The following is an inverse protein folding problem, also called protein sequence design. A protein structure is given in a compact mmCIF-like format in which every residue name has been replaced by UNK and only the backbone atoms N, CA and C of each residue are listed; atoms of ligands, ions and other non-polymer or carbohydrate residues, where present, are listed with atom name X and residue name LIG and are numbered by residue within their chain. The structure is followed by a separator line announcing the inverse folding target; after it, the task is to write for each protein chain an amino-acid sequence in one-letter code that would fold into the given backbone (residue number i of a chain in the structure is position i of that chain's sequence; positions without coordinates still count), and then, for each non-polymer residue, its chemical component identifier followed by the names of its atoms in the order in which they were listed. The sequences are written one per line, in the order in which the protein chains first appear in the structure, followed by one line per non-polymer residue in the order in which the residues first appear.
data_IF_525830595304
#
_entry.id   IF_525830595304
#
_cell.length_a   1.000
_cell.length_b   1.000
_cell.length_c   1.000
_cell.angle_alpha   90.00
_cell.angle_beta   90.00
_cell.angle_gamma   90.00
#
_symmetry.space_group_name_H-M   'P 1'
#
loop_
_entity.id
_entity.type
_entity.pdbx_description
1 polymer ?
#
# COMPACT_ATOMS: atom_id res chain seq x y z
N UNK A 1 -9.75 -17.68 -23.41
CA UNK A 1 -9.01 -16.93 -22.21
C UNK A 1 -7.20 -17.98 -22.26
N UNK A 2 -6.10 -17.44 -21.79
CA UNK A 2 -4.97 -17.94 -21.44
C UNK A 2 -5.04 -18.22 -20.16
N UNK A 3 -4.94 -19.33 -20.08
CA UNK A 3 -4.76 -20.21 -18.53
C UNK A 3 -3.94 -20.17 -17.85
N UNK A 4 -2.94 -19.66 -18.36
CA UNK A 4 -1.46 -18.85 -18.11
C UNK A 4 -1.49 -18.02 -16.78
N UNK A 5 -1.25 -18.27 -15.76
CA UNK A 5 -0.79 -17.31 -14.83
C UNK A 5 0.28 -16.03 -14.73
N UNK A 6 -0.21 -14.85 -13.96
CA UNK A 6 0.24 -13.54 -14.86
C UNK A 6 0.77 -13.16 -13.44
N UNK A 7 1.91 -12.67 -14.05
CA UNK A 7 3.48 -12.83 -13.31
C UNK A 7 2.96 -11.64 -12.64
N UNK A 8 3.20 -10.98 -11.60
CA UNK A 8 2.91 -9.11 -11.02
C UNK A 8 3.93 -9.04 -9.99
N UNK A 9 4.54 -8.20 -10.15
CA UNK A 9 5.37 -7.20 -8.71
C UNK A 9 4.97 -6.31 -8.10
N UNK A 10 4.31 -6.49 -6.97
CA UNK A 10 3.80 -5.16 -6.41
C UNK A 10 4.43 -4.78 -5.01
N UNK A 11 4.06 -3.43 -4.65
CA UNK A 11 5.27 -3.06 -3.45
C UNK A 11 3.81 -2.25 -2.30
N UNK A 12 4.16 -2.11 -1.65
CA UNK A 12 3.80 -0.76 -0.31
C UNK A 12 4.85 -0.19 0.51
N UNK A 13 4.37 0.80 0.60
CA UNK A 13 5.31 2.18 1.22
C UNK A 13 5.11 3.23 1.21
N UNK A 14 4.91 3.16 2.92
CA UNK A 14 4.57 4.87 3.43
C UNK A 14 5.62 5.59 2.87
N UNK A 15 5.71 6.23 2.79
CA UNK A 15 6.51 7.65 2.14
C UNK A 15 6.54 8.83 3.01
N UNK A 16 6.20 8.70 4.21
CA UNK A 16 6.18 9.74 5.36
C UNK A 16 6.14 11.53 4.71
N UNK A 17 5.37 11.23 3.52
CA UNK A 17 5.01 12.44 2.61
C UNK A 17 6.47 13.21 2.25
N UNK A 18 7.36 12.12 1.48
CA UNK A 18 8.33 11.92 0.96
C UNK A 18 9.59 12.77 2.01
N UNK A 19 9.44 12.79 2.73
CA UNK A 19 10.51 13.24 4.14
C UNK A 19 10.80 12.12 4.97
N UNK A 20 12.42 12.59 4.59
CA UNK A 20 12.98 11.08 5.10
C UNK A 20 14.23 11.47 6.41
N UNK A 21 14.93 10.57 6.56
CA UNK A 21 15.45 10.53 7.83
C UNK A 21 16.11 11.43 8.44
N UNK A 22 16.47 12.40 7.01
CA UNK A 22 17.21 13.52 7.92
C UNK A 22 16.35 14.91 7.63
N UNK A 23 14.91 14.61 7.64
CA UNK A 23 13.77 15.48 8.35
C UNK A 23 13.17 16.84 6.63
N UNK A 24 14.37 16.40 6.04
CA UNK A 24 14.02 17.27 4.31
C UNK A 24 12.90 16.63 3.35
N UNK A 25 12.42 16.92 3.01
CA UNK A 25 11.10 16.24 1.74
C UNK A 25 12.05 16.28 0.54
N UNK A 26 12.01 15.37 0.10
CA UNK A 26 12.93 15.29 -1.31
C UNK A 26 11.93 13.76 -1.63
N UNK A 27 10.85 14.68 -3.02
CA UNK A 27 10.18 13.09 -3.47
C UNK A 27 10.93 12.55 -4.68
N UNK A 28 12.40 13.03 -5.01
CA UNK A 28 13.37 12.12 -5.78
C UNK A 28 14.16 11.00 -5.33
N UNK A 29 13.97 11.18 -3.82
CA UNK A 29 14.56 9.79 -2.92
C UNK A 29 13.67 8.84 -2.98
N UNK A 30 12.49 8.90 -2.83
CA UNK A 30 11.10 8.15 -2.99
C UNK A 30 11.26 7.62 -4.48
N UNK A 31 11.52 8.31 -5.10
CA UNK A 31 11.18 7.93 -7.05
C UNK A 31 12.47 6.94 -7.20
N UNK A 32 13.80 7.43 -6.90
CA UNK A 32 14.59 6.48 -6.62
C UNK A 32 14.66 5.08 -6.54
N UNK A 33 13.78 5.20 -5.00
CA UNK A 33 13.78 3.55 -4.49
C UNK A 33 12.41 2.60 -4.72
N UNK A 34 11.53 3.71 -5.41
CA UNK A 34 10.94 2.87 -6.45
C UNK A 34 11.34 2.57 -7.52
N UNK A 35 11.97 3.00 -8.22
CA UNK A 35 12.92 2.56 -9.63
C UNK A 35 13.74 1.85 -9.32
N UNK A 36 14.64 1.53 -8.00
CA UNK A 36 15.20 0.42 -7.85
C UNK A 36 14.62 -0.92 -7.56
N UNK A 37 13.27 -0.57 -7.12
CA UNK A 37 12.63 -1.87 -6.43
C UNK A 37 11.95 -2.12 -7.92
N UNK A 38 11.83 -1.31 -8.95
CA UNK A 38 10.97 -1.99 -10.62
C UNK A 38 9.76 -2.53 -10.09
N UNK A 39 8.54 -2.22 -9.45
CA UNK A 39 7.72 -2.97 -9.55
C UNK A 39 6.33 -2.47 -10.43
N UNK A 40 5.43 -3.62 -10.89
CA UNK A 40 4.37 -3.11 -11.86
C UNK A 40 3.26 -2.32 -11.14
N UNK A 41 2.63 -2.49 -9.80
CA UNK A 41 1.75 -1.98 -8.77
C UNK A 41 2.38 -1.48 -7.71
N UNK A 42 2.17 0.10 -7.39
CA UNK A 42 2.47 0.06 -5.99
C UNK A 42 1.76 1.44 -5.50
N UNK A 43 1.56 0.92 -4.03
CA UNK A 43 0.86 0.94 -3.20
C UNK A 43 1.29 1.84 -1.84
N UNK A 44 0.85 3.69 -2.12
CA UNK A 44 1.44 4.36 -1.65
C UNK A 44 0.65 4.85 -0.91
N UNK A 45 1.40 5.48 0.88
CA UNK A 45 0.69 6.09 2.10
C UNK A 45 1.14 7.27 2.56
N UNK A 46 0.60 8.36 2.88
CA UNK A 46 1.27 9.45 3.65
C UNK A 46 1.61 10.10 2.53
N UNK A 47 1.02 10.40 1.00
CA UNK A 47 0.93 10.82 -0.27
C UNK A 47 0.53 12.38 0.03
N UNK A 48 1.35 14.25 0.02
CA UNK A 48 0.68 14.91 -0.47
C UNK A 48 0.31 15.00 -1.77
N UNK A 49 -0.97 14.99 -2.46
CA UNK A 49 -1.46 15.11 -3.65
C UNK A 49 -1.52 16.98 -3.97
N UNK A 50 -2.29 17.42 -4.87
CA UNK A 50 -2.30 18.56 -5.58
C UNK A 50 -2.95 19.35 -4.29
N UNK A 51 -2.58 20.88 -4.59
CA UNK A 51 -3.08 22.06 -3.98
C UNK A 51 -3.36 22.88 -4.27
N UNK A 52 -3.77 24.45 -3.87
CA UNK A 52 -3.85 25.86 -4.63
C UNK A 52 -3.05 25.46 -5.63
N UNK A 53 -1.46 25.65 -5.19
CA UNK A 53 -0.53 26.07 -6.12
C UNK A 53 0.21 24.38 -6.75
N UNK A 54 0.19 24.68 -7.58
CA UNK A 54 1.71 23.22 -8.54
C UNK A 54 0.64 21.74 -8.08
N UNK A 55 1.57 21.16 -8.64
CA UNK A 55 1.50 19.38 -8.87
C UNK A 55 1.71 19.00 -7.00
N UNK A 56 1.25 17.83 -6.84
CA UNK A 56 1.39 17.03 -5.50
C UNK A 56 2.44 16.25 -5.83
N UNK A 57 2.79 15.58 -4.74
CA UNK A 57 3.95 14.35 -4.74
C UNK A 57 3.24 13.27 -5.61
N UNK A 58 2.13 12.64 -5.59
CA UNK A 58 1.15 11.84 -6.51
C UNK A 58 1.92 11.94 -8.11
N UNK A 59 1.40 13.02 -8.09
CA UNK A 59 2.08 13.71 -9.83
C UNK A 59 3.26 13.39 -10.44
N UNK A 60 4.23 14.06 -8.79
CA UNK A 60 5.68 14.09 -9.51
C UNK A 60 6.17 12.52 -9.32
N UNK A 61 5.78 11.69 -8.37
CA UNK A 61 6.34 10.32 -8.19
C UNK A 61 5.64 9.45 -9.73
N UNK A 62 4.60 9.82 -9.79
CA UNK A 62 3.96 8.92 -11.10
C UNK A 62 4.78 9.26 -12.43
N UNK A 63 5.20 10.74 -12.59
CA UNK A 63 5.71 11.10 -13.76
C UNK A 63 7.07 10.68 -13.77
N UNK A 64 7.86 10.88 -12.80
CA UNK A 64 9.21 10.52 -12.16
C UNK A 64 9.25 8.60 -12.58
N UNK A 65 8.19 7.64 -12.47
CA UNK A 65 8.21 6.71 -12.81
C UNK A 65 7.52 6.03 -14.25
N UNK A 66 7.30 7.19 -14.69
CA UNK A 66 6.20 6.56 -16.17
C UNK A 66 4.92 5.38 -15.79
N UNK A 67 4.67 5.93 -14.92
CA UNK A 67 3.29 5.19 -13.91
C UNK A 67 1.88 6.11 -14.31
N UNK A 68 1.13 5.40 -14.10
CA UNK A 68 -0.49 6.20 -14.40
C UNK A 68 -0.78 6.19 -12.34
N UNK A 69 -1.67 6.55 -12.29
CA UNK A 69 -2.06 6.73 -10.93
C UNK A 69 -3.09 7.46 -10.46
N UNK A 70 -3.32 7.02 -9.46
CA UNK A 70 -4.92 7.77 -8.54
C UNK A 70 -4.49 7.40 -7.56
N UNK A 71 -5.32 9.04 -6.31
CA UNK A 71 -5.18 9.09 -5.13
C UNK A 71 -6.66 9.07 -4.72
N UNK A 72 -6.31 8.59 -3.52
CA UNK A 72 -7.58 9.06 -2.79
C UNK A 72 -7.18 9.86 -1.63
N UNK A 73 -8.00 10.96 -1.45
CA UNK A 73 -7.73 12.31 -0.55
C UNK A 73 -9.02 11.34 0.55
N UNK A 74 -7.95 11.54 1.71
CA UNK A 74 -8.34 11.00 3.24
C UNK A 74 -8.66 12.33 3.95
N UNK A 75 -7.76 13.53 3.38
CA UNK A 75 -8.09 14.81 4.58
C UNK A 75 -7.41 15.92 3.48
N UNK A 76 -7.17 17.19 3.84
CA UNK A 76 -7.07 18.14 3.70
C UNK A 76 -5.72 18.54 4.43
N UNK A 77 -4.36 18.51 4.14
CA UNK A 77 -3.59 19.17 5.14
C UNK A 77 -2.49 20.06 4.41
N UNK A 78 -2.82 21.14 5.20
CA UNK A 78 -1.91 22.92 4.87
C UNK A 78 -2.40 22.87 3.48
N UNK A 79 -3.97 23.18 2.82
CA UNK A 79 -4.42 22.79 1.68
C UNK A 79 -3.99 22.84 0.40
N UNK A 80 -3.03 21.16 0.65
CA UNK A 80 -3.10 20.08 -0.15
C UNK A 80 -3.46 18.58 -0.02
N UNK A 81 -4.26 17.97 -0.70
CA UNK A 81 -5.24 16.81 -0.75
C UNK A 81 -3.89 15.99 0.42
N UNK A 82 -4.18 15.09 1.29
CA UNK A 82 -3.28 14.05 1.69
C UNK A 82 -3.80 12.97 1.92
N UNK A 83 -3.54 11.56 1.16
CA UNK A 83 -4.06 10.24 0.77
C UNK A 83 -2.82 9.22 0.72
N UNK A 84 -3.94 8.36 0.14
CA UNK A 84 -3.42 7.02 -0.25
C UNK A 84 -3.26 7.43 -1.77
N UNK A 85 -2.33 6.32 -2.68
CA UNK A 85 -2.13 6.46 -3.88
C UNK A 85 -1.49 5.10 -4.40
N UNK A 86 -2.34 4.81 -5.58
CA UNK A 86 -1.89 3.71 -5.82
C UNK A 86 -0.96 3.83 -7.86
N UNK A 87 0.01 3.81 -7.79
CA UNK A 87 0.43 3.41 -8.97
C UNK A 87 0.46 2.31 -10.04
N UNK A 88 0.35 2.05 -11.19
CA UNK A 88 0.20 1.08 -11.85
C UNK A 88 0.69 1.13 -13.08
N UNK A 89 1.65 0.11 -14.03
CA UNK A 89 2.26 -0.22 -15.27
C UNK A 89 0.93 -0.40 -16.01
N UNK A 90 0.11 -0.99 -15.52
CA UNK A 90 -1.45 -1.48 -16.27
C UNK A 90 -2.56 -0.75 -16.44
N UNK A 91 -3.25 -0.25 -16.65
CA UNK A 91 -4.39 0.62 -16.96
C UNK A 91 -5.07 0.01 -15.90
N UNK A 92 -5.86 0.95 -15.31
CA UNK A 92 -6.45 1.62 -14.01
C UNK A 92 -7.85 2.04 -14.59
N UNK A 93 -8.35 0.68 -14.32
CA UNK A 93 -10.17 0.88 -14.78
C UNK A 93 -11.17 1.02 -14.13
N UNK A 94 -11.21 1.25 -12.81
CA UNK A 94 -11.78 2.18 -12.02
C UNK A 94 -11.16 2.32 -10.86
N UNK A 95 -11.54 3.17 -9.67
CA UNK A 95 -11.19 2.99 -8.69
C UNK A 95 -12.33 4.04 -7.44
N UNK A 96 -11.99 3.41 -6.54
CA UNK A 96 -13.24 4.17 -5.45
C UNK A 96 -12.23 3.80 -3.93
N UNK A 97 -13.08 4.80 -3.29
CA UNK A 97 -12.86 4.76 -1.80
C UNK A 97 -13.88 4.82 -0.92
N UNK A 98 -13.57 4.11 -0.05
CA UNK A 98 -14.00 3.32 1.50
C UNK A 98 -13.96 3.67 2.83
N UNK A 99 -15.13 4.71 3.09
CA UNK A 99 -14.62 5.60 4.82
C UNK A 99 -14.44 3.92 5.72
N UNK A 100 -13.42 4.33 6.50
CA UNK A 100 -12.90 3.75 7.97
C UNK A 100 -12.95 4.61 8.96
N UNK A 101 -12.91 5.94 9.06
CA UNK A 101 -12.81 6.66 9.82
C UNK A 101 -14.00 6.56 11.33
N UNK A 102 -12.84 6.51 12.39
CA UNK A 102 -14.03 5.69 13.84
C UNK A 102 -13.82 7.26 14.77
N UNK A 103 -14.80 7.45 14.97
CA UNK A 103 -15.01 8.69 16.28
C UNK A 103 -14.60 9.93 15.67
N UNK A 104 -14.15 10.65 16.63
CA UNK A 104 -12.77 11.54 16.73
C UNK A 104 -10.98 11.41 16.70
N UNK A 105 -11.17 9.98 15.67
CA UNK A 105 -10.06 9.71 15.21
C UNK A 105 -9.84 10.51 14.01
N UNK A 106 -8.58 10.39 13.82
CA UNK A 106 -7.89 10.52 12.20
C UNK A 106 -8.50 10.23 11.27
N UNK A 107 -9.29 11.00 10.26
CA UNK A 107 -9.94 10.04 9.15
C UNK A 107 -8.72 9.37 8.86
N UNK A 108 -9.46 7.86 7.87
CA UNK A 108 -9.27 6.63 7.47
C UNK A 108 -9.73 6.18 6.35
N UNK A 109 -9.52 6.13 5.00
CA UNK A 109 -9.80 5.00 4.21
C UNK A 109 -9.34 4.04 3.65
N UNK A 110 -10.31 3.15 2.71
CA UNK A 110 -9.51 2.18 1.61
C UNK A 110 -9.54 2.79 0.35
N UNK A 111 -8.56 2.82 -0.44
CA UNK A 111 -8.50 3.04 -1.73
C UNK A 111 -8.80 1.70 -2.19
N UNK A 112 -9.79 1.32 -3.32
CA UNK A 112 -9.51 0.38 -4.13
C UNK A 112 -9.26 1.15 -5.71
N UNK A 113 -8.42 0.15 -6.72
CA UNK A 113 -7.82 -0.14 -7.52
C UNK A 113 -7.96 -0.61 -8.26
N UNK A 114 -9.06 -1.04 -9.72
CA UNK A 114 -9.37 -2.09 -10.62
C UNK A 114 -8.06 -2.21 -11.87
N UNK A 115 -7.22 -2.97 -11.61
CA UNK A 115 -6.13 -3.30 -12.84
C UNK A 115 -6.78 -3.70 -13.42
N UNK A 116 -6.42 -3.77 -14.80
CA UNK A 116 -6.33 -5.20 -15.92
C UNK A 116 -4.77 -5.06 -16.31
N UNK A 117 -4.66 -6.57 -15.86
CA UNK A 117 -3.71 -7.34 -16.01
C UNK A 117 -3.55 -8.03 -17.12
N UNK A 118 -3.40 -7.37 -18.25
CA UNK A 118 -3.31 -8.41 -19.78
C UNK A 118 -4.63 -8.99 -19.79
N UNK A 119 -5.98 -8.04 -19.90
CA UNK A 119 -6.98 -9.07 -19.70
C UNK A 119 -7.84 -9.90 -18.22
N UNK A 120 -7.35 -9.50 -17.27
CA UNK A 120 -7.02 -10.21 -15.83
C UNK A 120 -7.60 -9.03 -14.93
N UNK A 121 -8.61 -8.66 -14.04
CA UNK A 121 -9.16 -8.14 -13.38
C UNK A 121 -8.10 -8.47 -11.85
N UNK A 122 -7.13 -7.42 -11.34
CA UNK A 122 -6.65 -7.60 -10.26
C UNK A 122 -7.36 -6.27 -9.20
N UNK A 123 -8.01 -6.59 -8.37
CA UNK A 123 -8.37 -5.53 -7.24
C UNK A 123 -7.38 -5.40 -5.82
N UNK A 124 -7.21 -4.25 -5.99
CA UNK A 124 -5.82 -3.76 -5.18
C UNK A 124 -6.48 -2.63 -4.29
N UNK A 125 -6.31 -3.16 -2.75
CA UNK A 125 -6.97 -1.82 -1.39
C UNK A 125 -5.59 -1.61 -0.77
N UNK A 126 -5.22 -0.66 -1.25
CA UNK A 126 -4.27 0.53 -0.40
C UNK A 126 -4.94 0.79 0.74
N UNK A 127 -4.40 0.45 1.94
CA UNK A 127 -4.95 1.26 3.48
C UNK A 127 -3.62 1.27 3.84
N UNK A 128 -4.41 2.58 4.85
CA UNK A 128 -3.30 3.01 6.32
C UNK A 128 -4.46 3.25 7.34
N UNK A 129 -4.29 2.41 8.07
CA UNK A 129 -4.98 2.05 9.77
C UNK A 129 -4.62 3.74 11.11
N UNK A 130 -5.19 3.05 11.08
CA UNK A 130 -5.01 4.21 12.57
C UNK A 130 -4.53 3.80 13.89
N UNK A 131 -3.57 4.25 14.39
CA UNK A 131 -2.57 3.55 15.56
C UNK A 131 -3.08 3.40 16.88
N UNK A 132 -4.46 3.29 17.35
CA UNK A 132 -5.06 2.62 18.25
C UNK A 132 -6.11 1.92 17.88
N UNK A 133 -5.72 0.88 18.99
CA UNK A 133 -5.66 -0.96 19.41
C UNK A 133 -7.62 -0.89 18.87
N UNK A 134 -8.34 0.11 19.42
CA UNK A 134 -9.82 -0.04 19.56
C UNK A 134 -10.35 0.50 17.78
N UNK A 135 -9.68 1.61 17.45
CA UNK A 135 -9.43 1.78 16.07
C UNK A 135 -9.20 0.68 14.79
N UNK A 136 -8.41 0.39 15.03
CA UNK A 136 -7.66 -0.22 13.56
C UNK A 136 -9.18 -1.66 14.28
N UNK A 137 -9.16 -1.94 15.28
CA UNK A 137 -10.52 -3.30 15.51
C UNK A 137 -11.52 -2.93 14.45
N UNK A 138 -12.06 -1.54 14.84
CA UNK A 138 -13.18 -0.98 14.47
C UNK A 138 -13.35 -1.46 12.37
N UNK A 139 -11.61 -0.67 12.11
CA UNK A 139 -11.23 -0.53 11.11
C UNK A 139 -11.40 -1.83 10.12
N UNK A 140 -10.77 -2.44 10.62
CA UNK A 140 -10.43 -4.60 10.56
C UNK A 140 -11.81 -4.88 9.77
N UNK A 141 -13.11 -4.81 10.93
CA UNK A 141 -13.87 -5.00 10.30
C UNK A 141 -14.72 -4.40 9.34
N UNK A 142 -14.90 -2.88 8.92
CA UNK A 142 -15.06 -2.40 8.05
C UNK A 142 -14.59 -2.56 6.94
N UNK A 143 -13.29 -3.08 6.51
CA UNK A 143 -11.95 -3.25 5.27
C UNK A 143 -12.91 -4.84 5.04
N UNK A 144 -12.51 -5.75 5.74
CA UNK A 144 -13.21 -6.96 5.61
C UNK A 144 -14.65 -7.13 5.18
N UNK A 145 -15.22 -6.23 5.73
CA UNK A 145 -16.93 -6.50 4.65
C UNK A 145 -16.83 -5.39 3.41
N UNK A 146 -16.31 -4.58 3.18
CA UNK A 146 -15.38 -3.87 1.63
C UNK A 146 -15.06 -4.97 0.83
N UNK A 147 -13.70 -5.52 1.15
CA UNK A 147 -13.23 -6.67 0.26
C UNK A 147 -14.10 -7.47 -0.02
N UNK A 148 -14.75 -8.38 1.14
CA UNK A 148 -16.09 -9.42 0.84
C UNK A 148 -17.12 -8.95 -0.06
N UNK A 149 -17.19 -7.53 -0.89
CA UNK A 149 -18.52 -6.97 -1.39
C UNK A 149 -18.59 -8.02 -2.54
N UNK A 150 -19.52 -8.88 -2.68
CA UNK A 150 -19.83 -10.00 -3.61
C UNK A 150 -19.80 -9.91 -5.34
N UNK A 151 -20.20 -8.14 -5.31
CA UNK A 151 -20.18 -7.68 -6.40
C UNK A 151 -18.82 -7.33 -7.21
N UNK A 152 -17.90 -7.76 -6.53
CA UNK A 152 -16.26 -7.64 -6.27
C UNK A 152 -16.01 -9.11 -7.24
N UNK A 153 -15.54 -9.54 -8.00
CA UNK A 153 -14.93 -10.52 -8.22
C UNK A 153 -13.97 -11.32 -8.90
N UNK A 154 -13.17 -11.78 -8.52
CA UNK A 154 -11.60 -12.00 -8.90
C UNK A 154 -10.42 -11.51 -8.07
N UNK A 155 -9.55 -11.85 -7.79
CA UNK A 155 -8.21 -11.68 -6.79
C UNK A 155 -8.04 -10.72 -6.36
N UNK A 156 -7.86 -10.46 -5.45
CA UNK A 156 -7.56 -9.45 -4.78
C UNK A 156 -6.41 -9.26 -3.80
N UNK A 157 -6.30 -8.10 -3.51
CA UNK A 157 -4.96 -7.70 -2.98
C UNK A 157 -5.27 -6.51 -2.03
N UNK A 158 -4.60 -6.69 -0.63
CA UNK A 158 -5.38 -5.75 0.51
C UNK A 158 -3.71 -5.40 1.00
N UNK A 159 -3.23 -4.12 0.85
CA UNK A 159 -1.71 -3.68 1.23
C UNK A 159 -1.68 -2.48 1.86
N UNK A 160 -0.64 -2.24 2.44
CA UNK A 160 -0.36 -1.25 2.99
C UNK A 160 0.15 -0.48 4.70
N UNK A 161 -0.26 0.13 5.15
CA UNK A 161 0.52 0.29 6.52
C UNK A 161 -0.67 0.37 7.64
N UNK A 162 -0.39 -1.06 8.34
CA UNK A 162 -1.68 -1.76 9.45
C UNK A 162 -1.35 -1.03 11.18
N UNK A 163 -0.12 -0.29 11.11
CA UNK A 163 0.03 0.04 12.26
C UNK A 163 -0.02 -0.81 13.29
N UNK A 164 -0.03 -2.00 12.88
CA UNK A 164 -0.37 -2.97 14.37
C UNK A 164 1.12 -3.49 14.30
N UNK A 165 1.56 -3.26 15.72
CA UNK A 165 3.04 -3.27 16.12
C UNK A 165 3.20 -4.45 16.76
N UNK A 166 1.75 -5.56 17.15
CA UNK A 166 1.91 -7.07 17.52
C UNK A 166 0.84 -7.68 16.95
N UNK A 167 0.90 -8.48 16.42
CA UNK A 167 -0.55 -9.69 16.72
C UNK A 167 -1.18 -9.04 17.27
N UNK A 168 -2.49 -8.40 16.83
CA UNK A 168 -3.14 -7.62 17.63
C UNK A 168 -4.97 -7.89 16.97
N UNK A 169 -5.52 -6.98 16.97
CA UNK A 169 -7.12 -7.75 16.75
C UNK A 169 -7.76 -7.42 15.47
N UNK A 170 -6.39 -6.61 15.03
CA UNK A 170 -6.51 -6.30 13.43
C UNK A 170 -6.43 -7.46 12.82
N UNK A 171 -4.96 -7.79 12.79
CA UNK A 171 -4.47 -9.12 12.23
C UNK A 171 -5.29 -10.01 12.34
N UNK A 172 -5.74 -10.79 13.94
CA UNK A 172 -6.90 -11.63 13.57
C UNK A 172 -7.64 -11.56 13.01
N UNK A 173 -8.88 -10.48 13.04
CA UNK A 173 -9.80 -10.20 11.94
C UNK A 173 -9.54 -10.55 10.23
N UNK A 174 -8.38 -9.94 10.22
CA UNK A 174 -7.86 -9.87 8.55
C UNK A 174 -7.38 -11.47 8.11
N UNK A 175 -6.66 -12.00 9.05
CA UNK A 175 -6.03 -13.66 8.82
C UNK A 175 -7.00 -14.62 9.09
N UNK A 176 -8.23 -14.25 9.74
CA UNK A 176 -9.19 -14.91 9.76
C UNK A 176 -10.40 -15.45 8.45
N UNK A 177 -9.99 -14.24 7.37
CA UNK A 177 -11.14 -14.07 6.44
C UNK A 177 -10.10 -14.09 5.14
N UNK A 178 -8.38 -13.52 4.92
CA UNK A 178 -7.83 -13.44 4.22
C UNK A 178 -6.82 -14.41 4.42
N UNK A 179 -5.88 -14.93 3.21
CA UNK A 179 -4.51 -15.29 3.42
C UNK A 179 -3.75 -13.82 3.25
N UNK A 180 -2.22 -14.04 3.84
CA UNK A 180 -1.42 -13.43 4.48
C UNK A 180 -0.40 -13.51 3.57
N UNK A 181 0.48 -12.67 3.12
CA UNK A 181 1.70 -13.13 2.56
C UNK A 181 2.75 -13.24 3.73
N UNK A 182 3.48 -14.73 4.03
CA UNK A 182 3.93 -14.98 4.73
C UNK A 182 5.29 -14.60 4.88
N UNK A 183 5.71 -13.26 5.37
CA UNK A 183 7.11 -12.88 5.52
C UNK A 183 7.89 -13.72 6.27
N UNK A 184 7.50 -14.04 7.48
CA UNK A 184 8.67 -15.42 7.90
C UNK A 184 9.18 -16.06 7.06
N UNK A 185 8.52 -17.09 6.13
CA UNK A 185 9.19 -18.35 5.10
C UNK A 185 10.14 -17.21 4.09
N UNK A 186 10.11 -15.72 3.59
CA UNK A 186 10.80 -15.66 2.87
C UNK A 186 11.82 -14.44 3.21
N UNK A 187 11.44 -14.03 4.48
CA UNK A 187 12.98 -12.84 4.97
C UNK A 187 12.72 -13.66 6.54
N UNK A 188 14.58 -13.41 6.89
CA UNK A 188 15.27 -12.86 8.17
C UNK A 188 14.31 -11.77 9.05
N UNK A 189 14.72 -11.05 7.93
CA UNK A 189 14.50 -9.20 8.66
C UNK A 189 13.22 -8.91 8.03
N UNK A 190 12.29 -8.63 9.14
CA UNK A 190 10.93 -8.80 8.78
C UNK A 190 10.11 -6.85 9.46
N UNK A 191 11.04 -6.41 9.84
CA UNK A 191 10.79 -5.13 10.51
C UNK A 191 10.85 -4.03 9.50
N UNK A 192 9.41 -3.16 9.37
CA UNK A 192 9.57 -2.29 8.44
C UNK A 192 9.70 -0.60 8.96
N UNK A 193 9.89 -0.87 10.05
CA UNK A 193 9.70 0.51 10.90
C UNK A 193 10.45 0.46 12.41
N UNK A 194 10.84 1.68 12.68
CA UNK A 194 11.66 3.06 11.83
C UNK A 194 12.82 2.46 11.17
N UNK A 195 13.07 3.09 9.66
CA UNK A 195 13.45 2.81 8.79
C UNK A 195 14.83 2.75 8.66
N UNK A 196 15.67 3.23 9.48
CA UNK A 196 16.90 3.32 10.05
C UNK A 196 17.41 2.25 11.19
N UNK A 197 16.74 1.83 11.97
CA UNK A 197 16.60 0.80 13.22
C UNK A 197 15.40 -0.11 13.34
N UNK A 198 14.86 -0.70 11.87
CA UNK A 198 13.81 -1.26 12.52
C UNK A 198 13.42 -2.22 13.39
N UNK A 199 12.32 -1.53 14.45
CA UNK A 199 11.67 -2.69 15.67
C UNK A 199 10.28 -3.39 15.67
N UNK A 200 9.70 -2.91 14.36
CA UNK A 200 8.75 -2.97 14.24
C UNK A 200 7.99 -3.68 12.60
N UNK A 201 6.99 -4.00 13.01
CA UNK A 201 6.17 -4.34 11.23
C UNK A 201 4.89 -3.95 11.31
N UNK A 202 4.89 -2.91 10.44
CA UNK A 202 3.35 -2.55 10.31
C UNK A 202 3.18 -2.47 8.99
N UNK A 203 3.72 -2.69 8.09
CA UNK A 203 2.82 -2.80 6.55
C UNK A 203 2.98 -4.26 6.25
N UNK A 204 2.04 -4.88 6.12
CA UNK A 204 1.50 -5.88 5.48
C UNK A 204 0.91 -5.87 4.45
N UNK A 205 0.47 -7.90 3.33
CA UNK A 205 -0.40 -7.74 2.37
C UNK A 205 -0.86 -8.93 2.65
N UNK A 206 -2.26 -9.17 2.42
CA UNK A 206 -3.28 -10.02 2.22
C UNK A 206 -3.50 -10.24 1.25
N UNK A 207 -4.55 -11.26 0.51
CA UNK A 207 -4.91 -11.94 -0.56
C UNK A 207 -5.94 -12.56 -0.03
N UNK A 208 -7.00 -12.51 -1.59
CA UNK A 208 -8.26 -13.54 -1.67
C UNK A 208 -8.21 -13.99 -3.03
N UNK A 209 -8.76 -15.01 -3.26
CA UNK A 209 -8.90 -15.67 -4.85
C UNK A 209 -7.29 -16.05 -5.11
N UNK A 210 -7.55 -16.38 -6.33
CA UNK A 210 -6.14 -17.30 -6.96
C UNK A 210 -4.74 -16.24 -7.27
N UNK A 211 -4.40 -16.37 -6.10
CA UNK A 211 -3.15 -15.94 -5.88
C UNK A 211 -1.80 -17.01 -5.28
N UNK A 212 -1.05 -16.62 -5.96
CA UNK A 212 0.23 -17.54 -5.94
C UNK A 212 1.48 -16.73 -5.23
N UNK A 213 2.39 -16.50 -3.84
CA UNK A 213 3.29 -15.67 -3.39
C UNK A 213 4.44 -16.71 -3.97
N UNK A 214 4.90 -15.75 -4.74
CA UNK A 214 6.59 -16.57 -5.41
C UNK A 214 7.74 -15.89 -4.61
N UNK A 215 8.06 -14.81 -4.41
CA UNK A 215 8.77 -14.07 -2.85
C UNK A 215 8.35 -13.01 -2.46
N UNK A 216 9.15 -12.43 -1.20
CA UNK A 216 9.16 -11.43 -0.46
C UNK A 216 10.06 -10.95 -0.96
N UNK A 217 10.20 -9.47 -0.68
CA UNK A 217 11.53 -8.67 -0.27
C UNK A 217 11.30 -7.55 -0.06
N UNK A 218 12.16 -6.69 1.11
CA UNK A 218 12.11 -5.80 1.96
C UNK A 218 13.76 -5.11 1.26
N UNK A 219 13.61 -4.35 0.32
CA UNK A 219 14.93 -3.32 0.30
C UNK A 219 15.14 -2.85 1.02
N UNK A 220 16.95 -2.75 1.83
CA UNK A 220 17.41 -2.19 2.64
C UNK A 220 18.58 -1.11 2.46
N UNK A 221 18.64 -0.78 1.18
CA UNK A 221 19.59 -0.26 0.47
C UNK A 221 19.84 1.26 1.30
N UNK A 222 21.07 2.11 1.34
CA UNK A 222 21.34 3.29 2.09
C UNK A 222 20.03 4.22 1.48
N UNK A 223 19.92 4.33 0.02
CA UNK A 223 18.36 5.30 -0.36
C UNK A 223 17.45 5.06 0.72
N UNK A 224 17.04 3.30 0.72
CA UNK A 224 15.71 2.88 1.17
C UNK A 224 15.60 3.58 2.65
N UNK A 225 16.77 3.53 3.45
CA UNK A 225 16.80 3.50 4.73
C UNK A 225 16.57 4.90 4.98
N UNK A 226 16.71 6.28 4.03
CA UNK A 226 17.20 7.37 4.52
C UNK A 226 16.04 8.01 3.33
N UNK A 227 15.02 7.39 2.99
CA UNK A 227 13.85 8.00 2.38
C UNK A 227 12.52 8.11 2.97
N UNK A 228 12.53 7.45 3.84
CA UNK A 228 11.22 7.61 4.76
C UNK A 228 11.41 6.95 6.38
N UNK A 229 10.75 6.77 6.86
CA UNK A 229 10.51 5.95 8.01
C UNK A 229 10.15 4.80 8.41
N UNK A 230 9.17 4.19 6.96
CA UNK A 230 9.46 2.90 6.60
C UNK A 230 10.09 2.62 5.98
N UNK A 231 10.35 1.00 5.27
CA UNK A 231 10.93 0.22 4.32
C UNK A 231 9.51 -0.25 3.93
N UNK A 232 9.68 -0.80 2.56
CA UNK A 232 9.12 -0.87 1.37
C UNK A 232 9.45 -2.38 1.37
N UNK A 233 7.45 -2.88 1.33
CA UNK A 233 7.63 -3.99 1.43
C UNK A 233 7.29 -4.79 -0.11
N UNK A 234 7.72 -5.88 -0.65
CA UNK A 234 7.52 -6.02 -1.99
C UNK A 234 7.27 -7.47 -2.15
N UNK A 235 6.42 -7.79 -2.57
CA UNK A 235 6.14 -9.39 -3.45
C UNK A 235 5.67 -9.38 -5.06
N UNK A 236 6.31 -10.54 -5.30
CA UNK A 236 6.33 -11.38 -6.39
C UNK A 236 5.10 -12.04 -6.38
N UNK A 237 4.21 -11.97 -7.23
CA UNK A 237 3.06 -12.53 -7.41
C UNK A 237 2.89 -13.55 -8.86
N UNK A 238 1.97 -14.58 -8.77
CA UNK A 238 1.07 -14.89 -10.12
C UNK A 238 -0.23 -15.01 -9.61
N UNK A 239 -0.92 -13.96 -10.79
CA UNK A 239 -2.62 -14.30 -10.48
C UNK A 239 -3.08 -14.94 -11.71
N UNK A 240 -3.95 -16.56 -11.14
CA UNK A 240 -4.49 -17.19 -11.16
C UNK A 240 -5.94 -16.55 -12.66
#
# INVERSE_FOLDING_TARGET
MSDTPQAVRIATYNIHRCRGMDRRVVPARIIAVLRDIDADVIALQEVIGAGPVGAGQAEEIGAGLGMGWVMNCVRTLRQHQFGNVVLSRYPILHHSSYDLSWRTCESRNCQRADLDINGRLLHVYNVHLGTAVLERRYQAGRLAAFVHDRRVTGPKIILGDFNEWMKGLATKTLSALFESVDISQHLKRRRTYPGLFPVVHLDHIYYDGKVEVVSVEMPRTGKALMASDHLPLVANLRIG
#
